data_IF_969966260290
#
_entry.id   IF_969966260290
#
_cell.length_a   1.000
_cell.length_b   1.000
_cell.length_c   1.000
_cell.angle_alpha   90.00
_cell.angle_beta   90.00
_cell.angle_gamma   90.00
#
_symmetry.space_group_name_H-M   'P 1'
#
loop_
_entity.id
_entity.type
_entity.pdbx_description
1 polymer ?
#
# COMPACT_ATOMS: atom_id res chain seq x y z
N UNK A 1 -4.05 20.50 39.72
CA UNK A 1 -5.09 19.40 39.30
C UNK A 1 -4.93 19.67 37.85
N UNK A 2 -4.15 18.39 37.16
CA UNK A 2 -4.55 18.03 36.09
C UNK A 2 -4.87 16.40 36.09
N UNK A 3 -5.97 16.29 34.73
CA UNK A 3 -6.42 14.87 34.58
C UNK A 3 -5.95 14.56 33.23
N UNK A 4 -5.84 13.46 32.73
CA UNK A 4 -5.21 12.56 31.72
C UNK A 4 -6.32 11.98 31.36
N UNK A 5 -7.47 12.26 30.32
CA UNK A 5 -8.65 11.12 30.13
C UNK A 5 -7.51 9.93 29.14
N UNK A 6 -7.98 8.57 29.33
CA UNK A 6 -7.58 7.42 28.45
C UNK A 6 -8.66 6.70 28.23
N UNK A 7 -10.14 7.48 28.26
CA UNK A 7 -11.39 6.91 27.19
C UNK A 7 -11.82 8.05 27.09
N UNK A 8 -12.92 7.99 26.24
CA UNK A 8 -14.03 9.08 25.52
C UNK A 8 -15.39 8.91 26.82
N UNK A 9 -15.70 9.78 27.34
CA UNK A 9 -17.04 9.61 28.29
C UNK A 9 -16.79 11.26 28.67
N UNK A 10 -18.22 11.34 30.13
CA UNK A 10 -18.48 12.41 30.47
C UNK A 10 -17.40 12.43 32.17
N UNK A 11 -16.83 13.66 32.10
CA UNK A 11 -16.51 14.37 33.19
C UNK A 11 -17.13 14.84 34.26
N UNK A 12 -17.55 14.09 35.31
CA UNK A 12 -18.69 15.37 36.26
C UNK A 12 -17.34 15.38 37.29
N UNK A 13 -17.81 16.89 37.49
CA UNK A 13 -16.56 17.61 38.72
C UNK A 13 -17.98 17.98 39.25
N UNK A 14 -17.68 17.57 40.82
CA UNK A 14 -18.85 18.04 41.92
C UNK A 14 -17.94 19.22 42.68
N UNK A 15 -18.21 20.63 42.38
CA UNK A 15 -17.81 21.79 43.62
C UNK A 15 -18.88 21.85 44.43
N UNK A 16 -18.06 22.24 45.76
CA UNK A 16 -18.90 21.79 46.69
C UNK A 16 -18.35 23.54 47.55
N UNK A 17 -19.22 24.45 47.82
CA UNK A 17 -18.50 25.41 48.47
C UNK A 17 -19.65 26.43 49.94
N UNK A 18 -19.22 26.86 50.29
CA UNK A 18 -19.62 27.17 52.05
C UNK A 18 -20.05 28.48 51.75
N UNK A 19 -21.16 29.03 52.08
CA UNK A 19 -21.73 30.66 52.49
C UNK A 19 -22.15 30.47 53.80
N UNK A 20 -21.37 31.18 54.38
CA UNK A 20 -21.95 31.12 56.14
C UNK A 20 -22.24 29.66 56.72
N UNK A 21 -23.42 29.53 56.81
CA UNK A 21 -23.81 28.12 57.45
C UNK A 21 -24.57 27.29 56.38
N UNK A 22 -24.38 27.84 55.12
CA UNK A 22 -25.18 26.88 54.04
C UNK A 22 -24.40 26.13 53.07
N UNK A 23 -24.10 24.81 52.70
CA UNK A 23 -23.57 24.35 52.07
C UNK A 23 -24.14 24.45 50.70
N UNK A 24 -23.35 24.79 49.86
CA UNK A 24 -24.30 24.41 48.06
C UNK A 24 -23.06 23.73 47.48
N UNK A 25 -23.86 22.42 46.33
CA UNK A 25 -23.19 21.75 45.45
C UNK A 25 -23.20 21.89 44.46
N UNK A 26 -22.99 21.80 43.21
CA UNK A 26 -22.78 22.15 41.97
C UNK A 26 -22.27 21.13 41.09
N UNK A 27 -22.55 20.21 40.14
CA UNK A 27 -22.26 19.52 39.50
C UNK A 27 -22.15 19.86 37.63
N UNK A 28 -21.07 19.77 37.30
CA UNK A 28 -20.40 20.24 36.00
C UNK A 28 -20.39 19.12 35.19
N UNK A 29 -21.10 18.74 34.01
CA UNK A 29 -20.64 17.54 33.64
C UNK A 29 -19.96 17.86 31.93
N UNK A 30 -18.45 18.22 31.76
CA UNK A 30 -18.15 18.13 30.60
C UNK A 30 -17.98 16.80 29.75
N UNK A 31 -18.10 16.55 28.73
CA UNK A 31 -17.97 15.52 27.62
C UNK A 31 -16.49 15.74 27.26
N UNK A 32 -15.98 14.39 27.49
CA UNK A 32 -14.80 14.19 26.93
C UNK A 32 -14.65 13.54 25.64
N UNK A 33 -14.41 14.31 24.55
CA UNK A 33 -14.34 13.17 23.40
C UNK A 33 -12.95 13.28 22.98
N UNK A 34 -12.30 11.88 22.90
CA UNK A 34 -10.91 11.64 22.66
C UNK A 34 -11.33 11.39 21.50
N UNK A 35 -10.63 12.22 20.39
CA UNK A 35 -10.30 12.18 18.84
C UNK A 35 -8.99 11.19 18.55
N UNK A 36 -9.27 10.35 18.55
CA UNK A 36 -8.17 8.92 18.89
C UNK A 36 -7.65 8.88 17.20
N UNK A 37 -8.04 9.94 16.05
CA UNK A 37 -7.89 9.53 14.74
C UNK A 37 -6.97 10.89 13.73
N UNK A 38 -6.73 12.02 15.34
CA UNK A 38 -5.63 13.18 14.77
C UNK A 38 -4.64 12.98 15.02
N UNK A 39 -3.69 12.25 15.27
CA UNK A 39 -2.35 11.46 15.63
C UNK A 39 -1.99 10.32 15.51
N UNK A 40 -2.90 9.58 15.13
CA UNK A 40 -2.54 8.01 15.28
C UNK A 40 -1.52 7.68 13.91
N UNK A 41 -0.84 6.93 13.09
CA UNK A 41 -0.01 6.09 12.63
C UNK A 41 -1.34 5.56 11.38
N UNK A 42 -1.26 5.96 10.18
CA UNK A 42 -2.13 5.69 10.07
C UNK A 42 -0.85 4.72 7.83
N UNK A 43 -1.59 3.84 7.98
CA UNK A 43 -0.46 2.67 7.13
C UNK A 43 -1.67 2.68 5.56
N UNK A 44 -0.87 3.02 4.14
CA UNK A 44 -1.18 2.96 3.21
C UNK A 44 -0.31 2.40 2.67
N UNK A 45 -1.10 1.02 1.41
CA UNK A 45 -0.38 0.52 0.75
C UNK A 45 -0.55 0.92 -0.74
N UNK A 46 0.51 1.29 -1.94
CA UNK A 46 0.22 1.86 -3.13
C UNK A 46 1.08 1.01 -3.67
N UNK A 47 1.06 1.41 -5.32
CA UNK A 47 2.30 0.85 -5.93
C UNK A 47 2.19 -0.78 -6.10
N UNK A 48 0.98 -1.19 -6.22
CA UNK A 48 0.86 -2.67 -6.17
C UNK A 48 0.90 -3.31 -7.15
N UNK A 49 1.48 -4.60 -7.39
CA UNK A 49 2.16 -5.17 -8.63
C UNK A 49 1.49 -6.60 -8.17
N UNK A 50 1.10 -6.77 -8.84
CA UNK A 50 0.67 -8.78 -8.63
C UNK A 50 1.03 -9.93 -10.15
N UNK A 51 1.63 -10.40 -9.68
CA UNK A 51 2.19 -11.43 -10.33
C UNK A 51 1.63 -13.04 -10.26
N UNK A 52 1.74 -14.10 -10.76
CA UNK A 52 1.05 -15.48 -10.26
C UNK A 52 2.15 -16.47 -11.16
N UNK A 53 3.06 -17.30 -10.62
CA UNK A 53 3.51 -18.10 -10.84
C UNK A 53 2.74 -19.72 -10.37
N UNK A 54 2.35 -20.41 -11.15
CA UNK A 54 1.57 -21.27 -11.21
C UNK A 54 0.36 -21.42 -10.18
N UNK A 55 0.51 -21.37 -8.93
CA UNK A 55 -0.42 -21.68 -7.99
C UNK A 55 -0.23 -20.41 -7.03
N UNK A 56 0.90 -19.46 -6.97
CA UNK A 56 1.64 -18.95 -6.31
C UNK A 56 1.13 -17.70 -6.97
N UNK A 57 0.61 -16.52 -5.80
CA UNK A 57 0.70 -14.98 -6.21
C UNK A 57 2.04 -14.52 -5.62
N UNK A 58 2.30 -13.85 -6.13
CA UNK A 58 3.91 -12.90 -5.47
C UNK A 58 3.05 -11.17 -5.88
N UNK A 59 2.92 -10.56 -4.29
CA UNK A 59 2.38 -9.02 -4.44
C UNK A 59 3.39 -8.44 -3.53
N UNK A 60 3.88 -6.94 -4.55
CA UNK A 60 4.90 -6.31 -4.40
C UNK A 60 4.19 -4.85 -4.49
N UNK A 61 4.80 -4.24 -3.28
CA UNK A 61 4.30 -2.60 -3.48
C UNK A 61 4.83 -2.13 -2.38
N UNK A 62 4.50 -1.01 -2.28
CA UNK A 62 5.06 -0.04 -0.72
C UNK A 62 4.40 0.10 -0.17
N UNK A 63 4.35 0.56 1.26
CA UNK A 63 3.43 1.04 2.43
C UNK A 63 4.28 2.22 2.47
N UNK A 64 3.28 2.83 2.81
CA UNK A 64 3.89 4.56 3.58
C UNK A 64 2.72 4.42 5.07
N UNK A 65 3.55 5.65 6.09
CA UNK A 65 2.72 6.28 7.26
C UNK A 65 2.49 7.52 6.33
N UNK A 66 1.17 7.60 6.59
CA UNK A 66 0.20 8.74 5.75
C UNK A 66 -0.49 9.24 7.65
N UNK A 67 -0.08 9.17 8.58
CA UNK A 67 -0.62 9.45 9.66
C UNK A 67 0.76 10.20 10.37
N UNK A 68 0.78 10.89 11.74
CA UNK A 68 1.42 11.74 12.16
C UNK A 68 2.03 11.52 13.50
N UNK A 69 1.72 10.12 13.87
CA UNK A 69 2.68 9.19 14.75
C UNK A 69 3.57 7.88 14.12
N UNK A 70 4.59 7.32 14.43
CA UNK A 70 5.35 6.38 14.09
C UNK A 70 4.26 5.00 14.19
N UNK A 71 4.42 4.17 13.12
CA UNK A 71 4.37 3.12 13.17
C UNK A 71 5.47 2.27 13.50
N UNK A 72 5.15 1.65 14.34
CA UNK A 72 6.08 0.42 15.09
C UNK A 72 5.99 -1.10 14.63
N UNK A 73 6.74 -1.70 14.68
CA UNK A 73 6.97 -3.17 14.03
C UNK A 73 5.81 -3.54 13.08
N UNK A 74 5.89 -2.86 12.14
CA UNK A 74 4.83 -2.85 11.01
C UNK A 74 5.00 -4.55 10.20
N UNK A 75 4.67 -4.58 9.94
CA UNK A 75 4.30 -5.81 9.19
C UNK A 75 3.22 -6.49 8.01
N UNK A 76 3.35 -6.80 6.79
CA UNK A 76 2.11 -7.12 5.89
C UNK A 76 2.19 -8.77 5.49
N UNK A 77 0.84 -8.98 5.20
CA UNK A 77 0.87 -9.90 4.93
C UNK A 77 -0.57 -10.65 4.47
N UNK A 78 -0.97 -11.55 3.42
CA UNK A 78 -1.45 -11.51 2.59
C UNK A 78 -2.80 -12.61 3.58
N UNK A 79 -4.32 -12.16 3.43
CA UNK A 79 -5.27 -12.90 4.62
C UNK A 79 -6.80 -12.63 3.52
N UNK A 80 -7.86 -12.62 3.95
CA UNK A 80 -9.31 -12.77 3.61
C UNK A 80 -9.52 -13.78 2.42
N UNK A 81 -9.07 -14.97 2.31
CA UNK A 81 -8.89 -15.83 1.36
C UNK A 81 -7.92 -16.30 1.28
N UNK A 82 -6.74 -15.56 1.24
CA UNK A 82 -4.88 -15.95 0.58
C UNK A 82 -4.82 -16.85 2.18
N UNK A 83 -3.91 -18.23 1.23
CA UNK A 83 -3.14 -18.25 2.29
C UNK A 83 -1.51 -18.18 1.94
N UNK A 84 -1.16 -17.44 3.00
CA UNK A 84 0.45 -16.96 3.05
C UNK A 84 1.42 -18.27 2.67
N UNK A 85 2.30 -18.44 2.05
CA UNK A 85 3.24 -19.34 1.92
C UNK A 85 5.09 -19.09 1.62
N UNK A 86 6.05 -19.61 2.15
CA UNK A 86 6.93 -19.05 1.69
C UNK A 86 7.54 -19.09 0.33
N UNK A 87 8.79 -18.42 0.07
CA UNK A 87 9.63 -17.92 1.22
C UNK A 87 8.39 -16.47 2.16
N UNK A 88 7.47 -15.73 1.01
CA UNK A 88 7.40 -14.15 1.74
C UNK A 88 5.97 -14.50 2.28
N UNK A 89 6.09 -15.50 3.42
CA UNK A 89 4.70 -15.50 3.83
C UNK A 89 3.80 -14.20 5.11
N UNK A 90 4.97 -13.40 5.25
CA UNK A 90 4.91 -12.31 5.59
C UNK A 90 6.19 -11.65 5.81
N UNK A 91 5.86 -9.60 5.52
CA UNK A 91 7.09 -9.13 5.36
C UNK A 91 7.08 -8.22 6.43
N UNK A 92 8.07 -8.20 7.37
CA UNK A 92 8.65 -7.27 8.22
C UNK A 92 9.22 -6.09 8.09
N UNK A 93 8.51 -4.96 7.85
CA UNK A 93 9.26 -3.69 7.38
C UNK A 93 9.60 -2.93 8.81
N UNK A 94 9.77 -3.06 10.07
CA UNK A 94 9.64 -2.28 11.38
C UNK A 94 9.06 -1.40 11.25
N UNK A 95 9.70 -0.05 11.89
CA UNK A 95 9.45 1.36 11.58
C UNK A 95 9.34 2.25 11.02
N UNK A 96 7.80 2.69 11.17
CA UNK A 96 7.62 3.87 9.97
C UNK A 96 7.62 5.00 10.31
N UNK A 97 8.35 6.26 10.44
CA UNK A 97 7.99 7.53 11.01
C UNK A 97 6.68 8.23 10.37
N UNK A 98 6.51 9.58 10.98
CA UNK A 98 5.55 10.16 9.72
C UNK A 98 6.41 10.28 8.30
N UNK A 99 4.96 10.26 7.27
CA UNK A 99 5.57 10.43 6.07
C UNK A 99 6.60 9.35 5.56
N UNK A 100 7.27 8.27 6.36
CA UNK A 100 8.25 7.25 5.66
C UNK A 100 7.49 6.18 4.84
N UNK A 101 7.95 5.62 4.07
CA UNK A 101 7.20 4.15 3.18
C UNK A 101 8.92 3.25 3.11
N UNK A 102 8.56 1.89 2.83
CA UNK A 102 9.27 1.03 2.40
C UNK A 102 8.54 0.14 1.60
N UNK A 103 9.05 -0.97 0.42
CA UNK A 103 8.72 -1.75 -0.31
C UNK A 103 8.27 -3.33 0.77
N UNK A 104 7.60 -3.86 0.45
CA UNK A 104 7.37 -5.14 0.63
C UNK A 104 7.37 -5.79 -0.50
N UNK A 105 7.47 -7.54 -0.14
CA UNK A 105 7.10 -8.39 -0.85
C UNK A 105 6.13 -9.52 -0.33
N UNK A 106 5.07 -10.08 -0.15
CA UNK A 106 4.59 -11.38 0.33
C UNK A 106 3.78 -12.24 -1.37
N UNK A 107 3.89 -13.42 -0.70
CA UNK A 107 3.33 -14.77 -1.24
C UNK A 107 2.43 -15.44 -1.10
N UNK A 108 1.73 -15.80 -1.62
CA UNK A 108 0.13 -16.46 -1.16
C UNK A 108 -0.35 -17.29 -2.11
N UNK A 109 -1.26 -18.25 -1.86
CA UNK A 109 -2.06 -19.09 -2.83
C UNK A 109 -3.63 -18.37 -1.78
N UNK A 110 -4.25 -18.35 -3.59
CA UNK A 110 -5.74 -18.36 -3.36
C UNK A 110 -6.74 -19.10 -4.77
N UNK A 111 -7.51 -19.90 -3.57
CA UNK A 111 -8.58 -20.65 -4.59
C UNK A 111 -9.80 -20.28 -4.25
N UNK A 112 -10.19 -20.11 -5.71
CA UNK A 112 -11.54 -19.45 -6.24
C UNK A 112 -12.11 -18.26 -5.29
N UNK A 113 -10.65 -17.45 -5.53
CA UNK A 113 -11.28 -16.03 -4.93
C UNK A 113 -10.71 -14.93 -6.45
N UNK A 114 -11.57 -14.15 -6.19
CA UNK A 114 -11.64 -12.57 -7.28
C UNK A 114 -10.66 -11.72 -6.45
N UNK A 115 -10.44 -11.80 -4.92
CA UNK A 115 -9.90 -10.69 -4.60
C UNK A 115 -9.08 -11.61 -3.10
N UNK A 116 -8.34 -10.62 -2.47
CA UNK A 116 -7.73 -11.20 -1.27
C UNK A 116 -7.47 -9.56 -0.17
N UNK A 117 -7.53 -9.83 0.87
CA UNK A 117 -6.90 -8.83 1.92
C UNK A 117 -5.44 -8.30 2.08
N UNK A 118 -4.91 -7.12 1.75
CA UNK A 118 -3.44 -7.00 2.04
C UNK A 118 -3.69 -6.71 3.47
N UNK A 119 -3.35 -7.17 4.36
CA UNK A 119 -3.08 -6.84 6.16
C UNK A 119 -2.28 -5.69 6.80
N UNK A 120 -2.36 -4.60 7.07
CA UNK A 120 -1.13 -4.19 7.09
C UNK A 120 -1.19 -3.76 8.97
N UNK A 121 -0.48 -5.09 9.60
CA UNK A 121 -0.25 -4.33 11.24
C UNK A 121 0.79 -3.61 11.82
N UNK A 122 0.51 -3.08 13.07
CA UNK A 122 1.50 -2.12 13.65
C UNK A 122 1.08 -1.71 15.12
N UNK A 123 1.90 -1.35 15.50
CA UNK A 123 1.70 -1.00 16.88
C UNK A 123 2.06 0.70 17.00
N UNK A 124 1.17 1.28 18.03
CA UNK A 124 1.17 2.31 18.18
C UNK A 124 2.56 2.91 18.99
N UNK A 125 2.63 4.14 19.40
CA UNK A 125 3.62 4.36 20.65
C UNK A 125 3.28 3.94 21.78
N UNK A 126 2.13 3.43 22.25
CA UNK A 126 1.50 2.84 23.72
C UNK A 126 2.16 1.38 23.57
N UNK A 127 2.07 0.85 22.21
CA UNK A 127 2.51 -0.57 22.21
C UNK A 127 1.02 -1.73 21.70
N UNK A 128 -0.43 -0.41 21.56
CA UNK A 128 -1.37 -1.12 20.97
C UNK A 128 -1.58 -1.60 19.53
N UNK A 129 -1.95 -2.63 19.26
CA UNK A 129 -2.01 -3.20 18.25
C UNK A 129 -3.55 -2.53 16.75
N UNK A 130 -2.87 -2.19 15.77
CA UNK A 130 -3.96 -2.07 14.72
C UNK A 130 -3.40 -2.47 14.02
N UNK A 131 -4.82 -3.12 12.98
CA UNK A 131 -4.49 -3.44 11.64
C UNK A 131 -5.57 -2.87 10.37
N UNK A 132 -4.45 -2.55 9.58
CA UNK A 132 -5.27 -1.33 8.65
C UNK A 132 -5.51 -2.94 7.41
N UNK A 133 -6.44 -2.71 6.09
CA UNK A 133 -6.48 -4.05 5.10
C UNK A 133 -6.91 -2.95 3.73
N UNK A 134 -6.24 -3.45 2.91
CA UNK A 134 -6.37 -3.22 1.45
C UNK A 134 -6.88 -4.41 1.12
N UNK A 135 -7.77 -4.25 -0.02
CA UNK A 135 -8.37 -5.05 -0.70
C UNK A 135 -7.82 -5.32 -2.23
N UNK A 136 -7.17 -6.42 -2.68
CA UNK A 136 -6.25 -6.34 -3.71
C UNK A 136 -6.99 -7.64 -4.86
N UNK A 137 -7.12 -7.32 -6.04
CA UNK A 137 -8.19 -7.99 -7.01
C UNK A 137 -6.82 -8.94 -7.67
N UNK A 138 -7.38 -10.20 -7.82
CA UNK A 138 -6.59 -11.37 -8.13
C UNK A 138 -6.59 -11.58 -9.86
N UNK A 139 -6.88 -10.47 -10.38
CA UNK A 139 -7.09 -10.54 -12.06
C UNK A 139 -5.36 -10.13 -12.41
N UNK A 140 -4.51 -10.56 -12.78
CA UNK A 140 -3.19 -9.95 -13.20
C UNK A 140 -3.55 -9.02 -14.31
N UNK A 141 -2.76 -8.07 -13.74
CA UNK A 141 -2.68 -6.91 -14.74
C UNK A 141 -1.95 -7.83 -16.14
N UNK A 142 -2.82 -8.05 -16.84
CA UNK A 142 -2.36 -8.87 -18.13
C UNK A 142 -0.95 -7.59 -18.00
N UNK A 143 -0.06 -8.41 -18.56
CA UNK A 143 1.40 -8.26 -18.47
C UNK A 143 0.88 -7.24 -20.30
N UNK A 144 1.04 -6.05 -20.33
CA UNK A 144 1.00 -5.52 -21.40
C UNK A 144 2.60 -5.70 -21.87
N UNK A 145 2.48 -7.03 -22.71
CA UNK A 145 4.25 -7.36 -23.57
C UNK A 145 4.03 -6.09 -24.00
N UNK A 146 5.08 -5.43 -23.88
CA UNK A 146 5.71 -4.22 -24.21
C UNK A 146 5.96 -4.75 -25.54
N UNK A 147 5.09 -4.42 -26.73
CA UNK A 147 5.30 -5.00 -27.88
C UNK A 147 6.91 -4.18 -28.61
N UNK A 148 7.81 -5.48 -28.60
CA UNK A 148 8.72 -5.21 -28.87
C UNK A 148 8.36 -5.12 -30.23
N UNK A 149 8.68 -3.79 -30.87
CA UNK A 149 8.43 -3.21 -32.34
C UNK A 149 9.24 -4.40 -33.14
N UNK A 150 7.72 -4.81 -33.69
CA UNK A 150 7.44 -6.31 -34.62
C UNK A 150 8.67 -5.52 -36.04
N UNK A 151 9.14 -5.18 -35.99
CA UNK A 151 9.97 -4.89 -37.34
C UNK A 151 9.65 -5.46 -38.70
N UNK A 152 9.06 -4.85 -39.55
CA UNK A 152 7.72 -5.89 -40.20
C UNK A 152 8.76 -6.17 -40.83
N UNK A 153 8.10 -7.53 -40.63
CA UNK A 153 8.65 -9.16 -41.47
C UNK A 153 8.07 -8.97 -42.82
N UNK A 154 9.31 -9.38 -43.39
CA UNK A 154 8.95 -9.95 -45.04
C UNK A 154 9.04 -8.87 -45.62
N UNK A 155 8.09 -8.06 -46.41
CA UNK A 155 7.87 -7.83 -47.63
C UNK A 155 8.97 -6.26 -47.80
N UNK A 156 8.79 -5.49 -46.81
CA UNK A 156 9.61 -3.97 -46.65
C UNK A 156 10.76 -4.12 -46.73
N UNK A 157 11.42 -5.49 -46.18
CA UNK A 157 13.24 -5.33 -46.17
C UNK A 157 13.38 -5.94 -47.40
N UNK A 158 12.80 -6.75 -48.17
CA UNK A 158 13.32 -6.74 -49.91
C UNK A 158 12.77 -6.17 -50.86
N UNK A 159 11.73 -5.20 -50.68
CA UNK A 159 11.84 -4.70 -51.75
C UNK A 159 12.72 -3.30 -51.24
N UNK A 160 13.15 -2.25 -50.07
CA UNK A 160 14.27 -1.96 -49.92
C UNK A 160 15.69 -2.46 -50.49
N UNK A 161 15.74 -3.56 -50.22
CA UNK A 161 16.92 -4.10 -50.93
C UNK A 161 17.11 -4.34 -52.30
N UNK A 162 15.89 -4.88 -53.03
CA UNK A 162 15.45 -4.43 -54.27
C UNK A 162 15.71 -2.99 -54.99
N UNK A 163 15.82 -1.98 -54.39
CA UNK A 163 16.10 -0.66 -54.81
C UNK A 163 17.47 -0.02 -54.60
N UNK A 164 17.89 -0.52 -53.66
CA UNK A 164 19.35 -0.43 -53.39
C UNK A 164 20.30 -1.31 -54.91
N UNK A 165 19.96 -2.28 -54.66
CA UNK A 165 20.44 -3.25 -56.32
C UNK A 165 20.65 -2.66 -57.69
N UNK A 166 19.04 -2.10 -57.28
CA UNK A 166 18.52 -1.24 -58.61
C UNK A 166 19.68 0.00 -59.30
N UNK A 167 19.87 0.63 -57.70
CA UNK A 167 20.71 1.78 -57.72
C UNK A 167 21.96 1.78 -58.35
N UNK A 168 22.28 0.52 -57.26
CA UNK A 168 24.02 -0.25 -57.90
C UNK A 168 24.14 -0.08 -59.27
N UNK A 169 22.86 -0.97 -59.94
CA UNK A 169 23.00 -1.41 -61.25
C UNK A 169 23.11 -0.16 -62.34
N UNK A 170 22.00 1.02 -61.95
CA UNK A 170 21.73 1.72 -63.15
C UNK A 170 23.20 3.31 -62.75
N UNK A 171 23.92 2.61 -61.20
CA UNK A 171 25.19 3.60 -60.86
C UNK A 171 26.43 2.99 -61.77
N UNK A 172 26.30 1.63 -62.00
CA UNK A 172 27.60 0.96 -62.49
C UNK A 172 27.45 1.45 -64.50
N UNK A 173 26.37 1.12 -65.06
CA UNK A 173 26.10 1.75 -66.20
C UNK A 173 26.34 3.30 -66.35
N UNK A 174 26.07 3.79 -65.75
CA UNK A 174 26.38 5.25 -66.02
C UNK A 174 27.73 5.50 -65.99
N UNK A 175 28.87 4.49 -65.01
CA UNK A 175 29.83 4.52 -65.13
C UNK A 175 31.20 4.06 -66.50
N UNK A 176 29.82 3.24 -66.94
CA UNK A 176 30.93 2.44 -67.95
C UNK A 176 30.27 3.20 -69.44
N UNK A 177 30.23 4.38 -69.63
CA UNK A 177 29.43 5.70 -70.51
C UNK A 177 30.84 6.36 -70.33
#
# INVERSE_FOLDING_TARGET
FNITPHQAGNLTTTVSYQNGVNLHTKEITTPITLDDNLKRASLVASNLVLTREESTYHLTGDVSNAGLEAANAVTVTAGGGAVPVDPFRSYVVGSLNPDDFASFEVSFQARNASSVLLLLQFKDRDGRIFSESTEVFLTPASTQAQGTPSLPSGPILLVALAIVVAGIIIYSWKKRR
#
